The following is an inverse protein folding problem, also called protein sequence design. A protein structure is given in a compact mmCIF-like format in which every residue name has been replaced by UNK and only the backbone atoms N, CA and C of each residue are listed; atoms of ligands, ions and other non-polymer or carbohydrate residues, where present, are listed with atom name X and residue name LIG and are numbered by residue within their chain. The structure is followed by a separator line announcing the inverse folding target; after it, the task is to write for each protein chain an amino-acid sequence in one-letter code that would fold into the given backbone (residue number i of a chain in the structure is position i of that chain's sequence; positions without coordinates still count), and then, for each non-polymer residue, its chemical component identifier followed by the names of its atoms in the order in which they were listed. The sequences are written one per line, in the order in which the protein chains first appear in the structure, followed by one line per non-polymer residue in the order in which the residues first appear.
data_IF_947240458050
#
_entry.id   IF_947240458050
#
_cell.length_a   1.000
_cell.length_b   1.000
_cell.length_c   1.000
_cell.angle_alpha   90.00
_cell.angle_beta   90.00
_cell.angle_gamma   90.00
#
_symmetry.space_group_name_H-M   'P 1'
#
loop_
_entity.id
_entity.type
_entity.pdbx_description
1 polymer ?
#
# COMPACT_ATOMS: atom_id res chain seq x y z
N UNK A 1 13.97 -20.10 -11.98
CA UNK A 1 13.37 -19.10 -11.05
C UNK A 1 12.33 -17.80 -11.50
N UNK A 2 11.29 -18.03 -10.99
CA UNK A 2 10.19 -16.63 -11.43
C UNK A 2 10.63 -16.23 -11.05
N UNK A 3 10.73 -14.66 -11.67
CA UNK A 3 11.54 -13.42 -11.38
C UNK A 3 10.49 -12.96 -10.81
N UNK A 4 10.68 -12.06 -9.46
CA UNK A 4 9.63 -10.96 -9.09
C UNK A 4 9.48 -10.06 -10.39
N UNK A 5 8.50 -10.27 -10.60
CA UNK A 5 8.19 -8.56 -11.74
C UNK A 5 7.96 -7.21 -11.29
N UNK A 6 9.24 -6.56 -10.43
CA UNK A 6 8.61 -5.73 -9.88
C UNK A 6 10.13 -4.61 -10.33
N UNK A 7 9.64 -3.75 -11.11
CA UNK A 7 10.43 -2.33 -11.20
C UNK A 7 11.41 -2.06 -9.84
N UNK A 8 12.51 -1.41 -10.04
CA UNK A 8 13.32 -0.94 -8.97
C UNK A 8 12.74 -0.17 -7.88
N UNK A 9 11.78 0.74 -8.78
CA UNK A 9 10.82 1.81 -7.60
C UNK A 9 10.17 1.21 -6.74
N UNK A 10 9.16 -0.35 -7.01
CA UNK A 10 8.78 -1.15 -6.46
C UNK A 10 8.86 -1.69 -5.24
N UNK A 11 10.67 -2.14 -5.40
CA UNK A 11 11.13 -2.52 -4.30
C UNK A 11 11.66 -1.32 -3.49
N UNK A 12 12.04 -0.21 -3.51
CA UNK A 12 12.57 0.37 -2.76
C UNK A 12 11.08 1.19 -2.35
N UNK A 13 9.78 1.51 -2.89
CA UNK A 13 8.80 1.71 -1.80
C UNK A 13 8.72 0.75 -0.95
N UNK A 14 8.87 -0.80 -1.66
CA UNK A 14 8.38 -1.64 -0.82
C UNK A 14 9.29 -1.95 0.85
N UNK A 15 10.22 -1.74 0.61
CA UNK A 15 11.37 -1.85 1.31
C UNK A 15 11.15 -0.30 2.72
N UNK A 16 11.00 0.91 2.17
CA UNK A 16 10.65 1.76 2.57
C UNK A 16 9.66 1.54 3.65
N UNK A 17 8.66 1.35 3.32
CA UNK A 17 7.53 1.34 3.98
C UNK A 17 7.67 -0.36 5.20
N UNK A 18 8.62 -1.25 4.68
CA UNK A 18 8.69 -2.30 5.99
C UNK A 18 9.88 -1.51 6.84
N UNK A 19 10.42 -1.46 6.86
CA UNK A 19 11.88 -0.17 7.71
C UNK A 19 11.35 0.79 8.33
N UNK A 20 10.35 1.49 7.84
CA UNK A 20 9.27 2.23 8.81
C UNK A 20 8.73 1.52 9.48
N UNK A 21 8.07 0.52 9.33
CA UNK A 21 7.24 -0.27 10.39
C UNK A 21 6.00 -0.15 10.08
N UNK A 22 5.79 0.43 8.38
CA UNK A 22 3.98 0.69 8.63
C UNK A 22 3.06 -0.69 8.53
N UNK A 23 1.91 -0.25 9.22
CA UNK A 23 1.16 -1.18 9.62
C UNK A 23 0.42 -2.06 8.09
N UNK A 24 0.17 -1.16 6.92
CA UNK A 24 -0.78 -1.10 5.54
C UNK A 24 0.44 -0.85 4.63
N UNK A 25 0.40 -1.39 3.34
CA UNK A 25 0.82 -1.22 2.31
C UNK A 25 0.29 -0.65 1.60
N UNK A 26 -0.72 0.35 1.02
CA UNK A 26 -1.74 1.06 0.21
C UNK A 26 -0.45 1.52 -1.36
N UNK A 27 -1.50 0.48 -2.49
CA UNK A 27 -1.12 0.79 -3.69
C UNK A 27 -2.44 0.29 -4.50
N UNK A 28 -1.91 0.95 -5.96
CA UNK A 28 -3.39 0.62 -6.92
C UNK A 28 -2.64 -0.53 -7.80
N UNK A 29 -1.39 -0.88 -8.06
CA UNK A 29 -0.83 -1.55 -8.42
C UNK A 29 -1.16 -3.48 -8.30
N UNK A 30 -1.70 -4.15 -8.99
CA UNK A 30 -2.27 -5.34 -8.31
C UNK A 30 -1.04 -5.99 -8.63
N UNK A 31 -0.04 -6.40 -9.32
CA UNK A 31 1.56 -6.95 -9.26
C UNK A 31 2.13 -7.03 -8.18
N UNK A 32 2.25 -5.41 -7.65
CA UNK A 32 3.08 -5.55 -7.03
C UNK A 32 2.39 -5.63 -5.36
N UNK A 33 0.99 -5.40 -5.51
CA UNK A 33 -0.26 -5.88 -4.30
C UNK A 33 -0.13 -7.08 -3.86
N UNK A 34 -0.16 -7.99 -4.93
CA UNK A 34 0.11 -9.44 -4.50
C UNK A 34 1.35 -9.98 -3.87
N UNK A 35 2.85 -9.45 -4.33
CA UNK A 35 4.09 -9.47 -4.04
C UNK A 35 3.92 -8.72 -2.72
N UNK A 36 3.65 -7.77 -1.94
CA UNK A 36 3.96 -7.12 -1.60
C UNK A 36 2.89 -7.95 0.28
N UNK A 37 1.81 -8.59 -0.13
CA UNK A 37 1.04 -8.80 0.65
C UNK A 37 1.53 -10.16 1.31
N UNK A 38 2.61 -10.91 0.72
CA UNK A 38 3.49 -11.76 1.74
C UNK A 38 4.28 -11.39 2.54
N UNK A 39 4.40 -10.12 2.74
CA UNK A 39 5.52 -9.14 3.87
C UNK A 39 4.67 -8.39 4.28
N UNK A 40 3.61 -7.21 4.04
CA UNK A 40 2.96 -6.50 4.93
C UNK A 40 1.98 -6.42 4.59
N UNK A 41 0.73 -6.19 5.04
CA UNK A 41 -0.74 -6.23 5.01
C UNK A 41 -0.80 -5.03 3.73
N UNK A 42 -1.50 -5.58 2.60
CA UNK A 42 -1.56 -4.58 1.29
C UNK A 42 -3.54 -4.06 1.50
N UNK A 43 -3.78 -2.85 0.71
CA UNK A 43 -5.20 -2.75 0.40
C UNK A 43 -4.59 -1.83 -1.01
N UNK A 44 -5.92 -1.45 -1.50
CA UNK A 44 -5.93 -0.64 -2.24
C UNK A 44 -6.53 0.71 -1.62
N UNK A 45 -6.35 1.67 -2.56
CA UNK A 45 -7.04 3.24 -2.40
C UNK A 45 -8.46 3.15 -1.91
N UNK A 46 -8.76 2.85 -2.24
CA UNK A 46 -10.46 2.92 -2.55
C UNK A 46 -10.84 2.20 -1.20
N UNK A 47 -10.26 0.66 -0.83
CA UNK A 47 -10.33 0.18 -0.06
C UNK A 47 -10.16 1.00 1.80
N UNK A 48 -8.73 1.50 1.77
CA UNK A 48 -8.30 2.34 2.84
C UNK A 48 -9.73 3.45 3.01
N UNK A 49 -9.97 4.19 2.19
CA UNK A 49 -10.71 5.23 1.89
C UNK A 49 -12.50 4.74 2.37
N UNK A 50 -12.50 3.41 2.54
CA UNK A 50 -13.80 3.09 2.65
C UNK A 50 -13.65 3.01 4.37
N UNK A 51 -12.71 2.04 4.57
CA UNK A 51 -12.28 2.13 5.80
C UNK A 51 -12.34 3.13 6.98
N UNK A 52 -11.48 4.15 6.37
CA UNK A 52 -11.79 5.81 6.89
C UNK A 52 -13.04 5.79 7.41
N UNK A 53 -13.74 5.76 6.38
CA UNK A 53 -15.55 6.65 6.50
C UNK A 53 -15.69 5.68 7.76
N UNK A 54 -16.06 4.32 7.30
CA UNK A 54 -16.84 3.38 8.57
C UNK A 54 -16.03 3.79 9.99
N UNK A 55 -14.78 4.69 9.98
CA UNK A 55 -14.07 4.61 11.17
C UNK A 55 -14.81 6.70 11.89
N UNK A 56 -15.56 6.22 10.99
CA UNK A 56 -15.62 8.26 10.92
C UNK A 56 -14.96 9.32 10.89
N UNK A 57 -13.14 8.74 10.18
CA UNK A 57 -12.42 9.26 10.12
C UNK A 57 -12.62 10.00 8.78
N UNK A 58 -13.07 11.25 8.81
CA UNK A 58 -12.97 12.13 7.63
C UNK A 58 -12.03 12.84 7.30
N UNK A 59 -11.10 12.55 6.14
CA UNK A 59 -10.02 13.08 6.23
C UNK A 59 -10.30 14.52 5.22
N UNK A 60 -10.36 15.68 5.76
CA UNK A 60 -9.96 16.76 5.12
C UNK A 60 -9.17 16.66 4.28
N UNK A 61 -10.05 16.97 3.18
CA UNK A 61 -8.69 17.16 1.77
C UNK A 61 -8.93 18.98 1.94
N UNK A 62 -7.84 19.48 2.75
CA UNK A 62 -7.25 20.53 2.35
C UNK A 62 -7.23 20.67 0.38
N UNK A 63 -7.80 20.63 -0.07
CA UNK A 63 -7.44 21.66 -1.48
C UNK A 63 -6.89 22.66 -1.21
N UNK A 64 -5.47 23.20 -1.14
CA UNK A 64 -5.31 24.19 -1.13
C UNK A 64 -4.18 24.11 -2.24
#
# INVERSE_FOLDING_TARGET
MRGVNLESKDVLHLASAIEANCDVFITKDEPLKQNANKLIPTMTPKDFLKNLKELNINPKIKAT
#
